data_IF_775640815988
#
_entry.id   IF_775640815988
#
_cell.length_a   1.000
_cell.length_b   1.000
_cell.length_c   1.000
_cell.angle_alpha   90.00
_cell.angle_beta   90.00
_cell.angle_gamma   90.00
#
_symmetry.space_group_name_H-M   'P 1'
#
loop_
_entity.id
_entity.type
_entity.pdbx_description
1 polymer ?
#
# COMPACT_ATOMS: atom_id res chain seq x y z
N UNK A 1 -52.71 0.12 -75.47
CA UNK A 1 -51.96 -0.78 -74.52
C UNK A 1 -51.31 -0.41 -73.28
N UNK A 2 -52.25 -0.72 -72.21
CA UNK A 2 -52.10 -0.16 -70.56
C UNK A 2 -50.93 -0.99 -70.18
N UNK A 3 -49.42 -0.81 -69.97
CA UNK A 3 -48.54 -1.69 -68.82
C UNK A 3 -48.68 -1.32 -67.60
N UNK A 4 -49.16 -2.06 -66.82
CA UNK A 4 -49.32 -2.17 -65.23
C UNK A 4 -47.54 -2.47 -64.92
N UNK A 5 -46.87 -1.28 -63.86
CA UNK A 5 -45.96 -1.85 -63.48
C UNK A 5 -46.57 -1.94 -61.80
N UNK A 6 -46.05 -2.85 -61.43
CA UNK A 6 -46.52 -3.16 -59.87
C UNK A 6 -45.46 -3.13 -59.13
N UNK A 7 -45.29 -2.39 -58.46
CA UNK A 7 -44.11 -1.99 -57.41
C UNK A 7 -44.11 -2.90 -56.51
N UNK A 8 -43.03 -3.92 -56.23
CA UNK A 8 -43.15 -4.65 -54.72
C UNK A 8 -41.92 -4.10 -53.87
N UNK A 9 -42.91 -3.39 -52.57
CA UNK A 9 -42.13 -2.77 -51.68
C UNK A 9 -41.27 -3.95 -50.85
N UNK A 10 -40.39 -3.92 -51.00
CA UNK A 10 -39.14 -4.19 -50.07
C UNK A 10 -39.77 -4.26 -48.55
N UNK A 11 -40.10 -4.59 -47.65
CA UNK A 11 -40.36 -4.01 -46.13
C UNK A 11 -39.05 -5.12 -45.91
N UNK A 12 -38.00 -4.06 -45.47
CA UNK A 12 -36.84 -4.45 -44.88
C UNK A 12 -36.89 -4.35 -43.03
N UNK A 13 -37.13 -5.93 -42.56
CA UNK A 13 -37.58 -6.09 -41.36
C UNK A 13 -35.91 -5.91 -40.66
N UNK A 14 -35.60 -4.54 -40.03
CA UNK A 14 -34.36 -4.54 -39.26
C UNK A 14 -34.77 -5.21 -37.86
N UNK A 15 -34.30 -6.50 -37.27
CA UNK A 15 -34.11 -7.41 -36.60
C UNK A 15 -33.46 -6.57 -35.29
N UNK A 16 -33.60 -5.57 -34.59
CA UNK A 16 -32.95 -5.16 -33.58
C UNK A 16 -32.45 -6.30 -33.09
N UNK A 17 -31.53 -7.04 -33.02
CA UNK A 17 -30.60 -7.75 -32.32
C UNK A 17 -30.10 -6.93 -31.03
N UNK A 18 -31.15 -7.00 -29.70
CA UNK A 18 -30.95 -6.52 -28.34
C UNK A 18 -29.78 -7.54 -28.24
N UNK A 19 -28.33 -7.28 -28.45
CA UNK A 19 -26.99 -7.66 -27.60
C UNK A 19 -27.63 -7.59 -26.04
N UNK A 20 -28.14 -8.60 -25.40
CA UNK A 20 -28.06 -8.72 -23.99
C UNK A 20 -26.32 -8.87 -23.88
N UNK A 21 -25.89 -7.28 -23.22
CA UNK A 21 -24.98 -7.52 -22.53
C UNK A 21 -25.28 -8.66 -21.23
N UNK A 22 -25.17 -9.84 -21.09
CA UNK A 22 -25.26 -10.72 -19.69
C UNK A 22 -23.60 -10.29 -19.77
N UNK A 23 -23.76 -9.42 -18.43
CA UNK A 23 -23.12 -9.10 -17.22
C UNK A 23 -22.98 -10.77 -17.37
N UNK A 24 -21.59 -11.56 -17.14
CA UNK A 24 -21.41 -12.62 -17.11
C UNK A 24 -21.01 -12.16 -16.19
N UNK A 25 -21.70 -12.79 -14.60
CA UNK A 25 -21.59 -12.70 -13.79
C UNK A 25 -20.93 -13.87 -13.55
N UNK A 26 -19.33 -13.84 -13.45
CA UNK A 26 -17.94 -14.47 -13.57
C UNK A 26 -18.41 -14.41 -12.12
N UNK A 27 -18.52 -15.28 -11.41
CA UNK A 27 -18.80 -15.80 -9.84
C UNK A 27 -17.21 -15.20 -9.13
N UNK A 28 -16.87 -13.91 -9.20
CA UNK A 28 -15.71 -13.62 -8.80
C UNK A 28 -15.34 -13.98 -6.84
N UNK A 29 -14.89 -15.32 -6.88
CA UNK A 29 -14.62 -16.24 -5.59
C UNK A 29 -13.87 -14.83 -4.59
N UNK A 30 -14.90 -14.25 -4.30
CA UNK A 30 -14.43 -13.51 -2.82
C UNK A 30 -13.86 -14.20 -1.70
N UNK A 31 -13.54 -13.52 -0.87
CA UNK A 31 -12.76 -13.99 0.38
C UNK A 31 -13.58 -15.20 0.87
N UNK A 32 -13.00 -16.45 0.92
CA UNK A 32 -13.77 -17.24 2.16
C UNK A 32 -12.49 -17.86 3.30
N UNK A 33 -12.98 -17.77 4.36
CA UNK A 33 -13.01 -18.29 5.64
C UNK A 33 -11.89 -19.38 5.44
N UNK A 34 -10.73 -19.27 6.08
CA UNK A 34 -9.74 -20.46 5.96
C UNK A 34 -9.30 -20.74 4.57
N UNK A 35 -9.23 -19.90 3.49
CA UNK A 35 -8.97 -19.67 2.42
C UNK A 35 -8.22 -18.54 2.03
N UNK A 36 -8.67 -16.81 3.05
CA UNK A 36 -7.82 -16.11 2.47
C UNK A 36 -8.37 -15.41 0.61
N UNK A 37 -7.56 -14.78 0.35
CA UNK A 37 -7.68 -14.38 -1.09
C UNK A 37 -6.82 -15.39 -2.60
N UNK A 38 -5.78 -15.26 -2.56
CA UNK A 38 -5.26 -15.73 -3.48
C UNK A 38 -5.36 -15.01 -4.93
N UNK A 39 -5.36 -15.95 -6.16
CA UNK A 39 -5.35 -14.84 -7.21
C UNK A 39 -6.95 -15.51 -7.90
N UNK A 40 -7.91 -14.91 -7.12
CA UNK A 40 -9.21 -15.14 -7.51
C UNK A 40 -10.21 -14.38 -8.59
N UNK A 41 -9.27 -13.17 -8.69
CA UNK A 41 -9.67 -12.28 -9.48
C UNK A 41 -9.75 -12.24 -11.51
N UNK A 42 -8.79 -13.78 -11.69
CA UNK A 42 -8.38 -14.11 -13.02
C UNK A 42 -6.77 -13.69 -12.91
N UNK A 43 -5.94 -14.30 -14.26
CA UNK A 43 -4.84 -14.18 -14.94
C UNK A 43 -4.36 -13.24 -15.26
N UNK A 44 -5.46 -11.67 -15.47
CA UNK A 44 -4.62 -10.55 -15.86
C UNK A 44 -4.91 -9.43 -14.53
N UNK A 45 -5.50 -9.86 -13.36
CA UNK A 45 -5.37 -8.95 -12.48
C UNK A 45 -4.42 -8.66 -11.72
N UNK A 46 -3.98 -7.36 -11.52
CA UNK A 46 -2.90 -6.80 -10.93
C UNK A 46 -3.11 -6.09 -9.76
N UNK A 47 -4.56 -6.02 -8.98
CA UNK A 47 -4.99 -5.35 -7.90
C UNK A 47 -5.38 -6.04 -6.56
N UNK A 48 -5.11 -7.68 -6.56
CA UNK A 48 -5.17 -8.45 -5.76
C UNK A 48 -6.94 -7.91 -4.55
N UNK A 49 -6.71 -8.11 -3.12
CA UNK A 49 -7.52 -7.98 -2.26
C UNK A 49 -8.17 -6.47 -2.59
N UNK A 50 -7.51 -5.77 -3.29
CA UNK A 50 -8.23 -3.89 -3.32
C UNK A 50 -9.60 -4.63 -4.19
N UNK A 51 -9.30 -5.33 -4.79
CA UNK A 51 -10.64 -5.44 -5.47
C UNK A 51 -11.92 -5.30 -4.95
N UNK A 52 -12.01 -5.85 -3.74
CA UNK A 52 -13.18 -5.82 -2.56
C UNK A 52 -13.43 -4.34 -2.20
N UNK A 53 -12.84 -3.19 -2.65
CA UNK A 53 -13.13 -1.70 -1.93
C UNK A 53 -14.06 -1.47 -3.11
N UNK A 54 -15.26 -1.66 -2.66
CA UNK A 54 -16.99 -0.98 -3.18
C UNK A 54 -17.22 0.22 -2.36
N UNK A 55 -17.66 1.34 -3.14
CA UNK A 55 -18.50 1.91 -3.36
C UNK A 55 -19.30 2.05 -1.73
N UNK A 56 -19.90 0.98 -1.66
CA UNK A 56 -20.63 0.41 -0.15
C UNK A 56 -19.74 0.60 0.90
N UNK A 57 -18.83 -0.34 0.42
CA UNK A 57 -17.69 -0.32 1.83
C UNK A 57 -17.23 0.59 2.05
N UNK A 58 -16.82 1.80 0.86
CA UNK A 58 -15.98 3.16 1.72
C UNK A 58 -16.88 4.15 2.49
N UNK A 59 -18.13 4.22 1.67
CA UNK A 59 -19.30 4.68 2.33
C UNK A 59 -19.48 4.67 4.11
N UNK A 60 -19.17 2.80 4.28
CA UNK A 60 -19.52 2.17 5.35
C UNK A 60 -18.22 2.66 5.91
N UNK A 61 -17.42 3.18 5.88
CA UNK A 61 -16.10 3.40 6.50
C UNK A 61 -15.94 4.81 6.69
N UNK A 62 -16.67 5.92 5.84
CA UNK A 62 -16.87 6.64 6.10
C UNK A 62 -17.95 6.92 7.17
N UNK A 63 -18.74 6.55 7.26
CA UNK A 63 -19.72 6.30 8.58
C UNK A 63 -18.99 6.26 10.31
N UNK A 64 -17.60 5.79 10.19
CA UNK A 64 -16.98 6.05 11.59
C UNK A 64 -16.22 7.51 11.74
N UNK A 65 -16.85 8.51 10.86
CA UNK A 65 -15.75 9.57 11.33
C UNK A 65 -17.19 10.84 11.76
N UNK A 66 -17.24 10.61 13.04
CA UNK A 66 -18.25 11.14 14.47
C UNK A 66 -17.46 12.19 14.83
N UNK A 67 -16.24 12.92 14.87
CA UNK A 67 -15.62 13.60 15.34
C UNK A 67 -15.00 14.71 14.50
N UNK A 68 -14.36 13.92 13.39
CA UNK A 68 -13.81 15.03 12.83
C UNK A 68 -12.17 15.08 12.74
N UNK A 69 -11.78 14.47 13.66
CA UNK A 69 -10.35 14.23 13.77
C UNK A 69 -9.68 13.82 12.92
N UNK A 70 -8.28 14.30 12.21
CA UNK A 70 -7.53 13.32 11.32
C UNK A 70 -6.29 12.93 12.16
N UNK A 71 -5.48 11.93 11.93
CA UNK A 71 -4.48 11.43 12.54
C UNK A 71 -3.72 11.25 10.99
N UNK A 72 -2.92 11.89 11.19
CA UNK A 72 -1.64 11.83 10.13
C UNK A 72 -0.63 10.55 9.95
N UNK A 73 -0.80 9.42 9.75
CA UNK A 73 0.18 8.47 9.58
C UNK A 73 1.28 8.13 8.60
N UNK A 74 1.50 9.53 8.46
CA UNK A 74 3.24 9.63 7.44
C UNK A 74 4.01 10.20 8.34
N UNK A 75 5.05 9.68 7.98
CA UNK A 75 6.28 10.07 8.71
C UNK A 75 6.58 11.05 7.94
N UNK A 76 7.24 11.96 8.74
CA UNK A 76 8.44 12.78 7.68
C UNK A 76 9.58 12.51 7.54
N UNK A 77 9.41 12.43 6.06
CA UNK A 77 11.11 12.12 5.51
C UNK A 77 12.14 13.27 4.58
N UNK A 78 13.40 13.01 5.61
CA UNK A 78 13.98 13.69 4.45
C UNK A 78 16.02 12.73 4.36
N UNK A 79 16.48 13.79 3.85
CA UNK A 79 17.97 12.54 3.20
C UNK A 79 18.85 12.22 4.52
N UNK A 80 18.43 12.12 5.65
CA UNK A 80 18.91 11.90 6.82
C UNK A 80 17.78 10.55 7.27
N UNK A 81 16.43 10.48 6.82
CA UNK A 81 15.60 9.17 7.32
C UNK A 81 16.44 7.81 7.25
N UNK A 82 15.76 7.07 7.96
CA UNK A 82 16.15 5.92 7.90
C UNK A 82 16.00 5.43 6.54
N UNK A 83 16.98 4.21 6.38
CA UNK A 83 16.68 3.35 4.92
C UNK A 83 16.96 1.88 5.06
N UNK A 84 16.03 1.13 4.90
CA UNK A 84 16.26 -0.65 5.14
C UNK A 84 17.63 -0.85 4.63
N UNK A 85 18.52 -1.75 4.90
CA UNK A 85 19.86 -2.08 4.11
C UNK A 85 19.06 -2.80 2.64
N UNK A 86 20.23 -2.59 1.64
CA UNK A 86 19.70 -2.98 0.08
C UNK A 86 19.02 -1.75 -0.31
N UNK A 87 18.17 -0.46 0.01
CA UNK A 87 17.47 0.37 -0.55
C UNK A 87 18.46 1.58 -0.79
N UNK A 88 18.54 1.94 -2.17
CA UNK A 88 19.42 2.76 -2.14
C UNK A 88 19.16 3.93 -1.44
N UNK A 89 20.14 4.83 -0.93
CA UNK A 89 20.24 6.36 -0.23
C UNK A 89 19.46 7.33 -1.16
N UNK A 90 18.75 7.78 0.05
CA UNK A 90 17.66 9.35 -0.83
C UNK A 90 18.33 10.52 -0.73
N UNK A 91 18.54 11.37 -2.33
CA UNK A 91 18.88 13.04 -1.74
C UNK A 91 17.73 13.93 -2.12
N UNK A 92 18.00 15.15 -1.62
CA UNK A 92 16.76 15.90 -1.89
C UNK A 92 18.00 17.45 -2.11
N UNK A 93 18.38 17.22 -3.19
CA UNK A 93 18.66 18.12 -4.09
C UNK A 93 18.65 19.65 -4.37
N UNK A 94 18.83 20.82 -4.10
CA UNK A 94 17.62 22.22 -4.91
C UNK A 94 18.62 22.02 -6.25
N UNK A 95 17.49 22.09 -7.30
CA UNK A 95 18.20 22.09 -8.81
C UNK A 95 17.74 23.59 -8.94
N UNK A 96 16.94 24.64 -8.13
CA UNK A 96 16.90 25.65 -8.60
C UNK A 96 16.51 26.79 -7.46
N UNK A 97 17.28 28.01 -7.39
CA UNK A 97 17.01 28.72 -6.24
C UNK A 97 17.04 30.01 -6.82
N UNK A 98 16.12 31.17 -6.45
CA UNK A 98 16.30 32.43 -6.86
C UNK A 98 17.56 33.05 -7.02
N UNK A 99 18.27 32.75 -6.01
CA UNK A 99 19.68 33.24 -6.11
C UNK A 99 20.59 32.72 -7.29
N UNK A 100 20.09 31.41 -7.85
CA UNK A 100 21.08 30.70 -8.87
C UNK A 100 20.42 30.92 -9.88
N UNK A 101 19.09 31.45 -9.84
CA UNK A 101 18.46 32.51 -11.17
C UNK A 101 19.26 33.28 -11.89
N UNK A 102 19.49 34.44 -10.64
CA UNK A 102 19.97 35.49 -10.64
C UNK A 102 21.71 35.54 -11.14
N UNK A 103 22.17 34.65 -10.41
CA UNK A 103 23.80 34.37 -10.91
C UNK A 103 23.77 33.89 -12.60
N UNK A 104 22.87 32.64 -13.25
CA UNK A 104 23.20 31.69 -14.23
C UNK A 104 22.50 32.52 -15.82
N UNK A 105 21.40 33.44 -15.32
CA UNK A 105 20.75 34.00 -15.93
C UNK A 105 19.78 33.12 -17.37
N UNK A 106 19.93 31.82 -17.27
CA UNK A 106 20.31 30.82 -18.32
C UNK A 106 18.66 30.72 -19.13
N UNK A 107 17.58 31.55 -18.68
CA UNK A 107 16.17 31.77 -18.49
C UNK A 107 15.71 33.49 -18.49
N UNK A 108 15.72 33.31 -19.72
CA UNK A 108 15.22 34.95 -20.26
C UNK A 108 14.07 35.72 -19.64
N UNK A 109 13.41 34.70 -19.33
CA UNK A 109 12.00 35.45 -18.83
C UNK A 109 12.28 35.69 -17.10
N UNK A 110 13.11 35.44 -16.31
CA UNK A 110 13.57 35.26 -15.08
C UNK A 110 14.83 36.52 -15.38
N UNK A 111 14.53 37.52 -16.31
CA UNK A 111 15.82 38.13 -16.16
C UNK A 111 14.92 39.54 -16.18
N UNK A 112 15.60 40.88 -15.58
CA UNK A 112 14.76 42.18 -16.17
C UNK A 112 14.58 42.55 -17.63
N UNK A 113 15.52 41.89 -18.97
CA UNK A 113 15.13 42.37 -20.00
C UNK A 113 14.27 41.30 -20.40
N UNK A 114 14.11 40.01 -20.19
CA UNK A 114 12.69 39.28 -20.18
C UNK A 114 11.61 39.53 -19.31
N UNK A 115 11.47 40.73 -18.81
CA UNK A 115 10.04 41.46 -17.88
C UNK A 115 10.48 41.20 -16.72
N UNK A 116 11.14 40.09 -16.20
CA UNK A 116 10.93 39.86 -14.75
C UNK A 116 11.71 40.96 -14.05
N UNK A 117 11.01 42.33 -13.83
CA UNK A 117 11.89 44.01 -12.94
C UNK A 117 11.45 43.59 -11.51
N UNK A 118 10.49 42.46 -10.87
CA UNK A 118 10.21 42.41 -9.98
C UNK A 118 10.90 41.59 -9.20
N UNK A 119 12.11 41.13 -9.76
CA UNK A 119 12.84 40.01 -9.05
C UNK A 119 12.22 38.58 -8.62
N UNK A 120 11.29 37.86 -9.60
CA UNK A 120 10.43 36.91 -9.27
C UNK A 120 11.53 35.73 -9.26
N UNK A 121 11.54 35.01 -8.11
CA UNK A 121 12.34 33.59 -8.58
C UNK A 121 11.72 32.00 -7.75
N UNK A 122 12.06 31.17 -7.57
CA UNK A 122 11.26 29.94 -7.15
C UNK A 122 12.27 28.88 -6.68
N UNK A 123 11.89 28.38 -6.25
CA UNK A 123 12.71 27.51 -5.70
C UNK A 123 12.61 25.29 -6.17
N UNK A 124 13.12 24.67 -6.80
CA UNK A 124 12.61 23.48 -6.88
C UNK A 124 14.14 22.70 -6.59
N UNK A 125 13.39 21.08 -6.44
CA UNK A 125 14.16 20.15 -5.62
C UNK A 125 14.41 19.27 -6.53
N UNK A 126 15.14 18.61 -7.07
CA UNK A 126 15.25 16.88 -7.39
C UNK A 126 15.42 16.06 -5.87
N UNK A 127 14.18 15.10 -6.21
CA UNK A 127 14.35 14.11 -5.16
C UNK A 127 14.90 12.53 -6.04
N UNK A 128 15.50 12.15 -5.49
CA UNK A 128 16.72 11.10 -6.01
C UNK A 128 16.17 9.82 -4.53
N UNK A 129 15.49 8.87 -4.80
CA UNK A 129 15.13 7.49 -3.57
C UNK A 129 14.72 6.78 -4.38
N UNK A 130 14.90 5.34 -3.36
CA UNK A 130 14.17 4.80 -3.37
C UNK A 130 12.59 4.47 -3.14
N UNK A 131 11.66 4.13 -4.21
CA UNK A 131 10.34 3.54 -3.63
C UNK A 131 9.84 3.04 -2.53
N UNK A 132 11.26 2.17 -1.62
CA UNK A 132 10.25 1.70 -0.62
C UNK A 132 11.19 2.40 0.66
N UNK A 133 10.68 3.71 0.65
CA UNK A 133 11.53 4.23 1.92
C UNK A 133 10.25 5.12 2.78
N UNK A 134 10.36 5.18 4.11
CA UNK A 134 9.31 5.78 5.04
C UNK A 134 8.07 5.28 5.08
N UNK A 135 6.74 6.15 4.99
CA UNK A 135 5.71 5.33 5.44
C UNK A 135 5.31 5.24 3.68
N UNK A 136 5.04 3.93 3.46
CA UNK A 136 4.82 3.32 2.19
C UNK A 136 3.28 2.00 2.11
N UNK A 137 3.31 1.54 0.94
CA UNK A 137 2.82 0.69 0.56
C UNK A 137 3.22 0.00 -0.23
N UNK A 138 3.56 -1.43 0.11
CA UNK A 138 4.35 -2.27 -1.41
C UNK A 138 3.16 -2.69 -2.04
N UNK A 139 3.26 -2.65 -3.40
CA UNK A 139 2.58 -3.37 -4.64
C UNK A 139 2.96 -4.79 -4.87
N UNK A 140 1.89 -5.20 -5.27
CA UNK A 140 1.88 -6.67 -5.45
C UNK A 140 3.29 -7.09 -6.44
N UNK A 141 4.00 -6.60 -7.41
CA UNK A 141 5.59 -6.93 -8.01
C UNK A 141 6.60 -6.64 -6.72
N UNK A 142 6.30 -6.04 -5.91
CA UNK A 142 7.92 -5.83 -5.09
C UNK A 142 8.55 -7.17 -4.38
N UNK A 143 7.61 -8.21 -3.90
CA UNK A 143 7.98 -9.32 -3.99
C UNK A 143 7.79 -10.40 -4.86
N UNK A 144 8.96 -11.15 -5.59
CA UNK A 144 8.91 -12.52 -6.21
C UNK A 144 9.70 -13.58 -5.38
N UNK A 145 8.75 -14.83 -5.43
CA UNK A 145 9.27 -16.22 -5.41
C UNK A 145 9.54 -17.32 -6.30
N UNK A 146 10.18 -18.33 -6.04
CA UNK A 146 10.31 -19.19 -6.68
C UNK A 146 11.61 -19.53 -7.70
N UNK A 147 11.86 -20.09 -7.93
CA UNK A 147 13.01 -20.27 -9.11
C UNK A 147 12.84 -19.50 -10.51
N UNK A 148 11.96 -19.32 -11.03
CA UNK A 148 11.12 -18.59 -12.08
C UNK A 148 11.04 -17.17 -11.87
N UNK A 149 11.06 -16.92 -10.04
CA UNK A 149 11.01 -15.77 -10.40
C UNK A 149 10.01 -15.01 -10.21
N UNK A 150 8.35 -15.62 -10.25
CA UNK A 150 6.95 -15.31 -10.23
C UNK A 150 6.62 -14.04 -8.88
N UNK A 151 5.80 -12.99 -9.13
CA UNK A 151 5.27 -12.45 -8.72
C UNK A 151 3.86 -12.99 -8.49
N UNK A 152 2.94 -11.82 -7.67
CA UNK A 152 1.73 -12.12 -7.91
C UNK A 152 0.93 -12.34 -9.46
N UNK A 153 -0.02 -13.48 -8.99
CA UNK A 153 -0.97 -13.85 -10.42
C UNK A 153 0.24 -14.58 -11.05
N UNK A 154 1.14 -14.84 -10.66
CA UNK A 154 2.48 -15.57 -11.68
C UNK A 154 2.77 -14.98 -13.03
N UNK A 155 2.88 -13.69 -12.30
CA UNK A 155 3.73 -12.79 -13.28
C UNK A 155 4.91 -13.22 -13.89
N UNK A 156 5.82 -13.04 -14.70
CA UNK A 156 7.34 -13.62 -14.56
C UNK A 156 8.33 -12.17 -14.43
N UNK A 157 9.10 -11.73 -13.51
CA UNK A 157 9.94 -10.91 -13.18
C UNK A 157 10.86 -10.87 -14.56
N UNK A 158 11.33 -12.05 -15.68
CA UNK A 158 11.78 -12.16 -16.80
C UNK A 158 11.21 -11.49 -17.92
N UNK A 159 9.78 -11.78 -17.77
CA UNK A 159 8.99 -10.86 -18.84
C UNK A 159 8.25 -9.51 -18.71
N UNK A 160 8.07 -9.38 -17.29
CA UNK A 160 7.42 -7.96 -16.65
C UNK A 160 8.63 -7.06 -16.17
N UNK A 161 9.43 -7.33 -15.75
CA UNK A 161 10.84 -6.47 -15.04
C UNK A 161 11.81 -5.73 -16.32
N UNK A 162 12.28 -4.51 -15.56
CA UNK A 162 13.41 -4.04 -16.74
C UNK A 162 13.92 -3.27 -16.14
N UNK A 163 14.66 -2.24 -16.97
CA UNK A 163 15.51 -1.40 -16.58
C UNK A 163 14.78 0.20 -16.12
N UNK A 164 13.73 0.38 -16.71
CA UNK A 164 12.47 1.37 -16.19
C UNK A 164 11.42 1.07 -15.76
N UNK A 165 11.66 0.07 -14.95
CA UNK A 165 10.67 -0.19 -13.86
C UNK A 165 9.75 -1.39 -14.47
N UNK A 166 8.83 -2.30 -13.53
CA UNK A 166 7.74 -3.19 -13.61
C UNK A 166 6.66 -2.91 -14.55
N UNK A 167 6.57 -3.76 -15.06
CA UNK A 167 4.75 -3.43 -16.32
C UNK A 167 4.36 -3.84 -15.77
N UNK A 168 3.86 -4.81 -14.97
CA UNK A 168 3.00 -5.33 -14.29
C UNK A 168 2.32 -5.40 -12.76
N UNK A 169 1.42 -5.07 -12.50
CA UNK A 169 1.36 -4.75 -10.82
C UNK A 169 2.25 -3.45 -10.49
N UNK A 170 2.80 -2.44 -10.97
CA UNK A 170 2.85 -1.47 -10.48
C UNK A 170 1.94 -0.54 -9.69
N UNK A 171 2.50 0.01 -8.96
CA UNK A 171 2.01 1.38 -8.27
C UNK A 171 0.47 1.81 -8.56
N UNK A 172 0.72 2.22 -9.84
CA UNK A 172 -0.41 2.58 -10.65
C UNK A 172 -1.72 1.75 -10.76
N UNK A 173 -1.53 0.84 -10.79
CA UNK A 173 -3.20 -0.22 -10.22
C UNK A 173 -3.26 0.03 -8.95
N UNK A 174 -2.79 0.40 -7.83
CA UNK A 174 -3.35 0.35 -6.46
C UNK A 174 -4.24 1.41 -6.43
N UNK A 175 -5.63 1.04 -6.15
CA UNK A 175 -6.36 1.77 -6.19
C UNK A 175 -7.06 3.12 -4.91
N UNK A 176 -7.28 4.11 -5.20
CA UNK A 176 -7.01 5.30 -3.97
C UNK A 176 -8.06 4.43 -2.97
N UNK A 177 -7.53 3.99 -1.68
CA UNK A 177 -7.79 3.56 -0.35
C UNK A 177 -8.86 4.00 0.48
N UNK A 178 -10.50 3.87 0.61
CA UNK A 178 -11.18 4.78 1.54
C UNK A 178 -11.53 3.10 1.83
N UNK A 179 -11.26 2.68 3.44
CA UNK A 179 -11.83 1.79 4.20
C UNK A 179 -11.91 1.70 5.46
N UNK A 180 -12.20 0.74 5.75
CA UNK A 180 -12.15 0.65 7.68
C UNK A 180 -10.75 0.19 8.12
N UNK A 181 -10.51 0.92 8.95
CA UNK A 181 -9.06 0.64 9.42
C UNK A 181 -8.98 0.13 10.98
N UNK A 182 -8.42 -0.81 11.15
CA UNK A 182 -8.49 -1.10 12.66
C UNK A 182 -7.08 -0.82 13.51
N UNK A 183 -6.42 -0.38 14.34
CA UNK A 183 -5.02 -0.79 14.72
C UNK A 183 -5.43 -1.37 16.09
N UNK A 184 -3.92 -2.51 15.78
CA UNK A 184 -3.82 -4.19 16.80
C UNK A 184 -2.37 -3.45 17.70
N UNK A 185 -3.11 -2.85 18.62
CA UNK A 185 -2.06 -2.34 19.75
C UNK A 185 -0.76 -3.26 20.62
N UNK A 186 0.10 -3.93 19.95
CA UNK A 186 0.70 -4.86 20.82
C UNK A 186 1.56 -4.63 21.72
N UNK A 187 2.18 -3.41 21.31
CA UNK A 187 2.89 -2.62 22.47
C UNK A 187 2.61 -1.87 23.79
N UNK A 188 1.44 -1.58 23.55
CA UNK A 188 0.43 -1.56 25.00
C UNK A 188 -0.16 -2.73 25.43
N UNK A 189 -0.12 -3.76 24.68
CA UNK A 189 -1.16 -5.25 25.69
C UNK A 189 0.23 -5.57 26.44
N UNK A 190 1.19 -5.70 26.14
CA UNK A 190 2.43 -5.78 26.74
C UNK A 190 3.56 -4.62 27.64
N UNK A 191 2.41 -3.94 28.00
CA UNK A 191 2.63 -3.09 28.22
C UNK A 191 3.94 -2.33 28.30
N UNK A 192 4.79 -2.34 27.07
CA UNK A 192 6.14 -1.72 26.88
C UNK A 192 5.92 -0.09 25.76
N UNK A 193 6.84 0.47 25.78
CA UNK A 193 6.84 2.02 24.83
C UNK A 193 7.06 1.29 23.08
N UNK A 194 8.15 0.18 23.53
CA UNK A 194 8.30 -0.60 21.81
C UNK A 194 8.29 -1.88 21.83
N UNK A 195 8.41 -2.97 21.33
CA UNK A 195 8.29 -4.46 21.46
C UNK A 195 9.78 -4.47 21.43
N UNK A 196 10.43 -5.83 21.84
CA UNK A 196 11.90 -6.18 21.55
C UNK A 196 12.65 -6.66 20.73
N UNK A 197 13.42 -6.19 20.33
CA UNK A 197 14.11 -6.42 19.17
C UNK A 197 13.63 -8.43 18.67
N UNK A 198 13.43 -8.54 17.27
CA UNK A 198 13.15 -10.22 17.00
C UNK A 198 11.89 -10.97 17.79
N UNK A 199 11.29 -9.74 18.40
CA UNK A 199 9.60 -10.21 19.20
C UNK A 199 8.73 -11.04 17.68
N UNK A 200 8.27 -12.23 18.18
CA UNK A 200 7.73 -12.32 17.32
C UNK A 200 5.82 -12.33 17.52
N UNK A 201 5.47 -11.35 17.05
CA UNK A 201 3.71 -11.18 17.08
C UNK A 201 2.92 -12.45 16.83
N UNK A 202 2.29 -12.98 17.75
CA UNK A 202 1.53 -14.48 17.41
C UNK A 202 0.02 -14.18 17.39
N UNK A 203 -0.48 -15.28 16.55
CA UNK A 203 -2.30 -15.17 16.81
C UNK A 203 -2.45 -14.67 18.24
N UNK A 204 -2.21 -15.14 19.07
CA UNK A 204 -2.70 -15.17 20.71
C UNK A 204 -2.21 -13.33 21.03
N UNK A 205 -1.45 -12.98 20.24
CA UNK A 205 -0.87 -11.88 20.95
C UNK A 205 -2.28 -10.77 19.97
N UNK A 206 -2.47 -10.55 18.63
CA UNK A 206 -3.46 -10.25 18.21
C UNK A 206 -4.85 -10.47 18.54
N UNK A 207 -5.18 -11.71 19.00
CA UNK A 207 -6.07 -11.76 20.00
C UNK A 207 -6.67 -10.85 20.93
N UNK A 208 -5.38 -11.27 22.28
CA UNK A 208 -5.86 -10.49 23.48
C UNK A 208 -5.74 -8.91 23.09
N UNK A 209 -4.74 -8.12 22.17
CA UNK A 209 -5.03 -7.08 22.03
C UNK A 209 -6.02 -6.67 21.46
N UNK A 210 -7.16 -7.13 20.88
CA UNK A 210 -7.97 -7.11 20.03
C UNK A 210 -9.53 -6.61 21.19
N UNK A 211 -9.19 -8.09 22.35
CA UNK A 211 -10.16 -7.84 22.87
C UNK A 211 -9.84 -7.08 24.37
N UNK A 212 -8.95 -6.86 24.30
CA UNK A 212 -8.51 -5.47 25.21
C UNK A 212 -8.87 -4.05 24.70
N UNK A 213 -8.63 -3.78 23.29
CA UNK A 213 -9.30 -2.75 22.61
C UNK A 213 -11.25 -2.68 22.25
N UNK A 214 -11.78 -4.14 22.86
CA UNK A 214 -12.91 -4.01 22.53
C UNK A 214 -13.36 -3.80 20.76
N UNK A 215 -12.40 -4.38 19.92
CA UNK A 215 -12.67 -4.29 18.70
C UNK A 215 -12.29 -5.67 17.74
N UNK A 216 -12.94 -5.82 17.04
CA UNK A 216 -12.78 -6.80 15.97
C UNK A 216 -12.30 -6.89 14.56
N UNK A 217 -11.61 -7.37 14.05
CA UNK A 217 -11.47 -6.95 12.14
C UNK A 217 -12.19 -8.55 11.96
N UNK A 218 -12.67 -7.49 10.72
CA UNK A 218 -13.57 -8.15 9.62
C UNK A 218 -13.45 -8.07 8.41
N UNK A 219 -13.55 -8.85 7.44
CA UNK A 219 -13.41 -8.58 6.14
C UNK A 219 -13.70 -7.32 5.45
N UNK A 220 -12.08 -7.38 4.34
CA UNK A 220 -12.43 -5.83 4.06
C UNK A 220 -11.91 -4.60 5.18
N UNK A 221 -11.34 -5.19 5.94
CA UNK A 221 -10.60 -4.64 7.01
C UNK A 221 -9.36 -4.16 6.70
N UNK A 222 -8.24 -3.01 6.55
CA UNK A 222 -6.86 -2.59 6.73
C UNK A 222 -6.83 -2.36 8.02
N UNK A 223 -5.67 -3.31 8.17
CA UNK A 223 -5.19 -4.01 9.73
C UNK A 223 -3.66 -3.09 9.77
N UNK A 224 -3.38 -2.55 10.82
CA UNK A 224 -2.16 -1.87 11.67
C UNK A 224 -2.24 -2.34 12.94
N UNK A 225 -0.24 -3.07 12.76
CA UNK A 225 0.16 -3.69 13.93
C UNK A 225 0.69 -2.87 14.48
N UNK A 226 0.43 -1.96 15.95
CA UNK A 226 1.55 -1.08 16.71
C UNK A 226 2.53 -1.68 17.14
N UNK A 227 3.83 -1.72 16.95
CA UNK A 227 5.02 -2.28 17.92
C UNK A 227 5.74 -1.01 18.96
N UNK A 228 5.46 0.03 18.56
CA UNK A 228 5.98 0.69 18.85
C UNK A 228 7.35 1.84 18.57
N UNK A 229 7.69 0.58 17.60
CA UNK A 229 9.11 1.40 16.30
C UNK A 229 8.77 2.51 16.24
N UNK A 230 7.74 3.65 15.08
CA UNK A 230 7.88 4.47 14.81
C UNK A 230 7.91 5.77 15.76
N UNK A 231 8.17 5.98 17.15
CA UNK A 231 8.22 6.58 18.56
C UNK A 231 9.56 7.12 17.82
N UNK A 232 10.96 6.46 17.41
CA UNK A 232 12.51 6.34 17.23
C UNK A 232 12.26 7.16 15.94
N UNK A 233 11.39 7.03 15.25
CA UNK A 233 11.23 7.90 13.96
C UNK A 233 11.42 9.91 14.22
N UNK A 234 12.35 10.08 13.99
CA UNK A 234 12.88 11.83 14.25
C UNK A 234 12.95 12.54 13.00
N UNK A 235 12.70 14.02 13.29
CA UNK A 235 13.22 15.24 12.75
C UNK A 235 14.71 15.31 12.43
N UNK A 236 15.17 15.49 11.24
CA UNK A 236 16.49 15.45 10.90
C UNK A 236 17.26 14.01 11.32
N UNK A 237 16.35 13.06 10.68
CA UNK A 237 17.38 11.71 10.96
C UNK A 237 16.46 11.64 12.28
N UNK A 238 16.37 9.83 12.05
CA UNK A 238 16.10 8.97 13.24
C UNK A 238 16.95 8.60 13.99
N UNK A 239 16.41 7.99 15.47
CA UNK A 239 17.76 7.28 16.57
C UNK A 239 17.96 5.94 15.80
N UNK A 240 18.54 5.69 14.73
CA UNK A 240 18.78 4.73 13.64
C UNK A 240 19.14 3.42 14.57
N UNK A 241 19.83 3.84 15.75
CA UNK A 241 20.20 2.11 16.11
C UNK A 241 19.03 2.16 17.08
N UNK A 242 17.99 2.74 17.58
CA UNK A 242 16.70 2.27 18.25
C UNK A 242 15.40 1.88 17.40
N UNK A 243 16.05 2.48 16.32
CA UNK A 243 14.71 1.88 14.84
C UNK A 243 15.41 0.65 14.52
N UNK A 244 16.35 0.17 14.29
CA UNK A 244 16.99 -0.55 13.72
C UNK A 244 16.69 -1.89 14.76
N UNK A 245 17.37 -1.64 15.89
CA UNK A 245 17.33 -2.10 16.96
C UNK A 245 15.25 -2.80 16.79
N UNK A 246 14.32 -2.30 17.31
CA UNK A 246 13.27 -2.24 17.11
C UNK A 246 12.20 -2.86 16.03
N UNK A 247 13.19 -2.37 15.01
CA UNK A 247 12.37 -2.58 13.78
C UNK A 247 11.68 -3.81 13.52
N UNK A 248 12.76 -4.83 14.22
CA UNK A 248 12.69 -6.18 13.97
C UNK A 248 11.79 -7.31 14.34
N UNK A 249 10.68 -6.55 15.20
CA UNK A 249 10.07 -6.90 16.02
C UNK A 249 8.55 -6.79 14.50
N UNK A 250 7.43 -7.69 14.85
CA UNK A 250 6.82 -7.55 13.89
C UNK A 250 5.74 -9.08 13.91
N UNK A 251 4.95 -9.65 13.06
CA UNK A 251 3.96 -11.02 12.72
C UNK A 251 4.48 -12.17 12.39
N UNK A 252 4.65 -13.04 12.48
CA UNK A 252 4.93 -14.32 11.87
C UNK A 252 3.81 -14.82 10.87
N UNK A 253 4.37 -15.85 10.41
CA UNK A 253 3.17 -16.80 9.23
C UNK A 253 1.79 -16.82 9.51
N UNK A 254 2.03 -17.32 10.67
CA UNK A 254 0.83 -17.83 11.43
C UNK A 254 -0.25 -16.79 11.94
N UNK A 255 0.78 -15.76 12.14
CA UNK A 255 -0.54 -14.31 12.45
C UNK A 255 -0.99 -13.98 10.96
N UNK A 256 -0.25 -13.51 10.06
CA UNK A 256 -0.31 -13.11 8.45
C UNK A 256 -1.75 -14.09 8.29
N UNK A 257 -1.61 -15.46 8.44
CA UNK A 257 -2.39 -16.62 7.78
C UNK A 257 -4.24 -15.84 8.58
N UNK A 258 -3.83 -15.76 9.77
CA UNK A 258 -4.86 -15.38 10.44
C UNK A 258 -5.71 -14.44 10.23
N UNK A 259 -4.97 -13.08 10.28
CA UNK A 259 -5.30 -12.28 9.49
C UNK A 259 -6.17 -12.14 8.14
N UNK A 260 -5.48 -12.83 6.96
CA UNK A 260 -5.97 -13.17 5.98
C UNK A 260 -7.11 -14.29 6.08
N UNK A 261 -6.65 -15.46 6.02
CA UNK A 261 -7.93 -16.02 6.45
C UNK A 261 -9.19 -16.42 7.00
N UNK A 262 -8.72 -15.83 8.22
CA UNK A 262 -9.87 -16.03 9.45
C UNK A 262 -10.37 -14.73 9.22
N UNK A 263 -9.74 -13.58 9.35
CA UNK A 263 -10.18 -12.50 9.46
C UNK A 263 -11.08 -11.29 8.24
N UNK A 264 -9.63 -12.04 6.91
CA UNK A 264 -10.39 -11.30 5.30
C UNK A 264 -9.41 -9.58 5.50
N UNK A 265 -8.69 -9.64 6.22
CA UNK A 265 -7.52 -8.26 6.11
C UNK A 265 -7.79 -8.06 4.45
N UNK A 266 -7.82 -6.92 4.73
CA UNK A 266 -7.99 -6.42 2.76
C UNK A 266 -6.16 -5.83 2.66
N UNK A 267 -5.58 -5.20 3.60
CA UNK A 267 -4.15 -4.46 3.84
C UNK A 267 -3.58 -4.85 4.66
N UNK A 268 -2.43 -5.44 5.33
CA UNK A 268 -2.11 -5.67 6.51
C UNK A 268 -0.76 -4.32 6.60
N UNK A 269 -0.54 -3.99 7.54
CA UNK A 269 0.73 -3.23 8.22
C UNK A 269 1.00 -3.01 9.69
N UNK A 270 2.21 -2.06 9.28
CA UNK A 270 2.77 -1.64 10.88
C UNK A 270 3.32 -0.42 11.06
N UNK A 271 3.80 -0.42 12.20
CA UNK A 271 5.07 0.74 11.93
C UNK A 271 6.34 0.76 12.24
N UNK A 272 6.97 -0.76 11.49
CA UNK A 272 8.35 -0.96 11.05
C UNK A 272 8.21 -0.87 9.78
N UNK A 273 9.66 -1.54 9.27
CA UNK A 273 10.06 -1.33 7.92
C UNK A 273 9.46 -2.83 7.62
N UNK A 274 9.20 -3.60 7.32
CA UNK A 274 9.05 -4.91 7.00
C UNK A 274 7.96 -5.86 7.48
N UNK A 275 6.75 -4.65 8.44
CA UNK A 275 5.78 -6.45 9.16
C UNK A 275 5.96 -6.82 9.66
N UNK A 276 7.23 -7.94 9.23
CA UNK A 276 7.59 -9.23 9.98
C UNK A 276 8.91 -8.96 10.55
N UNK A 277 8.63 -10.24 11.66
CA UNK A 277 9.86 -10.03 12.69
C UNK A 277 11.03 -10.68 12.40
N UNK A 278 12.33 -10.24 12.29
CA UNK A 278 13.88 -10.54 11.74
C UNK A 278 14.94 -11.31 12.86
N UNK A 279 15.24 -12.05 12.32
CA UNK A 279 15.02 -13.23 11.46
C UNK A 279 14.21 -13.77 11.75
N UNK A 280 13.09 -14.41 10.59
CA UNK A 280 12.16 -15.78 10.79
C UNK A 280 12.77 -16.48 11.08
N UNK A 281 11.47 -17.61 12.13
CA UNK A 281 11.72 -18.84 12.24
C UNK A 281 12.31 -20.13 11.14
N UNK A 282 13.03 -20.88 11.32
CA UNK A 282 13.04 -21.50 10.60
C UNK A 282 11.60 -22.63 10.00
N UNK A 283 10.77 -23.06 10.71
CA UNK A 283 9.26 -23.41 10.61
C UNK A 283 8.61 -22.05 9.61
N UNK A 284 8.50 -20.54 9.95
CA UNK A 284 7.65 -20.00 9.14
C UNK A 284 9.10 -19.65 7.79
N UNK A 285 10.14 -19.57 7.57
CA UNK A 285 11.01 -19.87 6.59
C UNK A 285 10.32 -20.72 5.56
N UNK A 286 10.81 -22.26 5.87
CA UNK A 286 9.66 -23.22 5.15
C UNK A 286 8.23 -23.49 4.96
N UNK A 287 7.36 -22.43 5.49
CA UNK A 287 6.43 -22.65 5.67
C UNK A 287 5.67 -21.95 3.85
N UNK A 288 6.83 -21.27 3.48
CA UNK A 288 6.83 -20.82 1.77
C UNK A 288 7.92 -20.67 1.14
N UNK A 289 8.03 -21.66 0.96
CA UNK A 289 9.49 -22.31 0.18
C UNK A 289 11.04 -21.53 0.85
N UNK A 290 11.30 -21.69 2.14
CA UNK A 290 12.53 -21.24 2.00
C UNK A 290 13.20 -20.07 2.27
N UNK A 291 12.03 -18.94 1.79
CA UNK A 291 12.11 -17.31 2.12
C UNK A 291 12.84 -16.98 3.15
N UNK A 292 13.31 -16.16 3.07
CA UNK A 292 13.70 -15.09 4.28
C UNK A 292 13.01 -14.02 4.47
N UNK A 293 12.18 -13.65 3.56
CA UNK A 293 11.14 -13.02 4.06
C UNK A 293 9.28 -13.72 3.85
N UNK A 294 9.38 -14.66 4.78
CA UNK A 294 7.79 -15.42 4.92
C UNK A 294 6.73 -14.71 4.54
N UNK A 295 6.78 -14.04 5.23
CA UNK A 295 5.35 -12.92 5.60
C UNK A 295 5.11 -12.21 4.28
N UNK A 296 5.90 -11.65 3.72
CA UNK A 296 6.10 -10.85 2.71
C UNK A 296 5.49 -11.88 1.25
N UNK A 297 6.07 -13.03 0.96
CA UNK A 297 5.83 -14.29 0.13
C UNK A 297 4.11 -14.28 0.34
N UNK A 298 3.93 -14.60 0.97
CA UNK A 298 2.48 -14.80 1.48
C UNK A 298 1.34 -14.13 1.31
N UNK A 299 1.71 -12.85 1.64
CA UNK A 299 0.54 -11.52 1.84
C UNK A 299 0.74 -11.40 0.44
N UNK A 300 2.01 -10.95 -0.06
CA UNK A 300 1.60 -10.17 -1.73
C UNK A 300 2.06 -11.07 -2.48
N UNK A 301 2.92 -12.21 -2.58
CA UNK A 301 2.57 -12.98 -3.87
C UNK A 301 1.75 -14.01 -3.67
N UNK A 302 1.08 -14.81 -2.53
CA UNK A 302 0.52 -15.77 -2.82
C UNK A 302 -1.29 -15.32 -2.78
N UNK A 303 -1.54 -14.10 -1.61
CA UNK A 303 -2.56 -13.62 -1.50
C UNK A 303 -3.06 -12.14 -2.04
N UNK A 304 -2.10 -11.68 -2.75
CA UNK A 304 -2.51 -10.47 -3.26
C UNK A 304 -2.73 -9.64 -2.34
N UNK A 305 -2.35 -9.56 -1.35
CA UNK A 305 -2.99 -8.20 0.20
C UNK A 305 -1.37 -7.40 0.08
N UNK A 306 -1.36 -6.47 0.12
CA UNK A 306 -0.76 -5.48 -0.09
C UNK A 306 -0.36 -4.89 1.33
N UNK A 307 1.34 -4.60 1.46
CA UNK A 307 1.77 -4.34 3.35
C UNK A 307 1.61 -3.06 3.08
N UNK A 308 1.56 -2.60 4.32
CA UNK A 308 1.68 -1.24 4.69
C UNK A 308 2.90 -0.98 5.76
N UNK A 309 4.02 -0.20 5.51
CA UNK A 309 4.97 -0.31 6.70
C UNK A 309 5.24 1.45 6.70
N UNK A 310 5.76 1.66 8.17
CA UNK A 310 6.29 2.59 8.66
C UNK A 310 5.23 3.90 8.82
N UNK A 311 3.85 2.96 9.15
CA UNK A 311 2.94 4.36 9.80
C UNK A 311 3.05 4.40 10.60
N UNK A 312 2.62 5.63 10.94
CA UNK A 312 2.93 6.37 12.20
C UNK A 312 1.36 6.43 13.27
N UNK A 313 1.77 5.77 13.99
CA UNK A 313 0.41 5.15 14.98
C UNK A 313 0.39 5.46 16.61
N UNK A 314 1.11 6.60 16.70
CA UNK A 314 1.68 7.34 17.85
C UNK A 314 0.31 7.66 17.93
N UNK A 315 0.01 8.85 17.47
CA UNK A 315 -1.61 9.76 17.84
C UNK A 315 -2.72 8.86 17.90
N UNK A 316 -3.33 8.04 17.20
CA UNK A 316 -3.87 6.88 17.55
C UNK A 316 -4.01 5.86 19.19
N UNK A 317 -2.70 5.38 19.24
CA UNK A 317 -2.46 4.54 19.99
C UNK A 317 -2.58 5.72 21.52
N UNK A 318 -2.25 7.15 21.13
CA UNK A 318 -2.08 8.16 22.57
C UNK A 318 -4.07 8.56 23.01
N UNK A 319 -4.55 8.37 21.63
CA UNK A 319 -6.23 8.74 22.09
C UNK A 319 -7.26 7.66 22.47
N UNK A 320 -6.25 6.57 21.76
CA UNK A 320 -6.95 5.26 22.12
C UNK A 320 -7.71 4.83 20.97
N UNK A 321 -7.67 5.12 19.68
CA UNK A 321 -8.87 4.98 18.84
C UNK A 321 -8.34 3.86 17.56
N UNK A 322 -8.56 2.71 18.09
CA UNK A 322 -8.80 1.57 17.41
C UNK A 322 -9.34 1.29 16.52
N UNK A 323 -10.02 2.01 15.44
CA UNK A 323 -11.23 1.80 14.81
C UNK A 323 -11.14 3.18 14.19
N UNK A 324 -11.43 3.45 12.52
CA UNK A 324 -11.23 4.76 12.17
C UNK A 324 -11.35 4.19 10.51
N UNK A 325 -11.56 5.24 9.75
CA UNK A 325 -12.02 5.31 8.22
C UNK A 325 -10.34 5.61 8.11
N UNK A 326 -9.63 4.66 7.56
CA UNK A 326 -8.78 4.17 6.97
C UNK A 326 -8.33 5.05 5.39
N UNK A 327 -7.93 6.28 4.92
CA UNK A 327 -7.90 6.78 3.89
C UNK A 327 -6.15 6.85 3.19
N UNK A 328 -6.03 6.56 2.02
CA UNK A 328 -4.68 6.26 1.28
C UNK A 328 -4.78 6.37 -0.16
N UNK A 329 -3.81 7.33 -0.66
CA UNK A 329 -3.23 7.12 -2.40
C UNK A 329 -1.96 7.45 -2.24
N UNK A 330 -1.54 5.92 -3.18
CA UNK A 330 -0.06 6.28 -4.17
C UNK A 330 -0.55 7.17 -4.86
N UNK A 331 1.66 7.66 -4.62
CA UNK A 331 1.93 8.59 -6.17
C UNK A 331 2.03 7.41 -6.88
N UNK A 332 1.02 8.34 -8.10
CA UNK A 332 0.79 7.27 -9.27
C UNK A 332 1.89 7.77 -9.84
N UNK A 333 3.32 6.59 -9.82
CA UNK A 333 4.45 6.63 -10.35
C UNK A 333 4.48 5.36 -11.24
N UNK A 334 4.60 5.71 -12.56
CA UNK A 334 4.55 4.22 -13.28
C UNK A 334 5.96 3.88 -13.33
N UNK A 335 5.75 2.17 -12.74
CA UNK A 335 7.19 1.38 -13.08
C UNK A 335 7.68 1.05 -11.81
N UNK A 336 7.00 2.11 -10.70
CA UNK A 336 7.53 1.70 -8.81
C UNK A 336 6.85 0.46 -8.69
N UNK A 337 7.50 -0.36 -7.81
CA UNK A 337 6.79 -1.37 -6.97
C UNK A 337 6.35 -0.64 -5.68
N UNK A 338 6.63 0.02 -4.92
CA UNK A 338 6.44 0.70 -3.73
C UNK A 338 5.66 2.26 -4.01
N UNK A 339 4.52 2.46 -3.26
CA UNK A 339 3.80 3.71 -2.88
C UNK A 339 4.77 4.89 -1.91
N UNK A 340 6.37 4.81 -2.48
CA UNK A 340 7.14 5.78 -1.39
C UNK A 340 6.04 7.19 -1.23
N UNK A 341 6.74 7.91 0.36
CA UNK A 341 6.39 9.45 -0.05
C UNK A 341 4.56 9.42 0.01
N UNK A 342 4.27 7.93 0.23
CA UNK A 342 2.49 7.91 1.13
C UNK A 342 2.22 8.46 2.30
N UNK A 343 1.11 9.31 2.12
CA UNK A 343 0.88 10.12 3.69
C UNK A 343 -0.54 9.66 3.89
N UNK A 344 -0.86 8.64 4.21
CA UNK A 344 -2.44 7.81 4.81
C UNK A 344 -2.92 8.53 5.74
N UNK A 345 -4.21 8.47 6.06
CA UNK A 345 -4.86 9.21 7.19
C UNK A 345 -5.97 8.30 8.13
N UNK A 346 -5.73 8.44 9.15
CA UNK A 346 -6.83 7.95 9.58
C UNK A 346 -7.90 9.39 10.14
N UNK A 347 -9.37 9.40 9.89
CA UNK A 347 -10.38 10.11 10.12
C UNK A 347 -11.44 9.44 11.52
N UNK A 348 -11.82 10.08 12.43
CA UNK A 348 -12.68 9.50 13.40
C UNK A 348 -13.85 10.36 13.85
#
# INVERSE_FOLDING_TARGET
>A
MRHLIRSVAFLSIVTLASASVLAQNTGMKRWVQGKGWGWVWGPTDEVGSLNELTDASRLAALRLVTTGKVYDLGLPYDRNSFKWIGHSSGEIISFRSPAGERTMQDLPFTTPAGGNTGGTGWHSNVIFMSDNVATQIDGLAHISHGQDSHFYNGFLASEWGGDFGIRKADVTTIPPIVARGVMIDVAALKNVPALPTAYEITVSDLQAALKRQNVDVTPGTVVLVRTGTAQFWGVNGSDHAKLTMHDTAGIGISAAKWLVEQKGALAVGSDTSGLEYVPPSPADSKAVGGSFNPVHVYLLVEQGVHILEFHNLEGLAADRVYEFAYVATTNAIRGTVAGTALRPMALR
#
